data_IF_671376149928
#
_entry.id   IF_671376149928
#
_cell.length_a   1.000
_cell.length_b   1.000
_cell.length_c   1.000
_cell.angle_alpha   90.00
_cell.angle_beta   90.00
_cell.angle_gamma   90.00
#
_symmetry.space_group_name_H-M   'P 1'
#
loop_
_entity.id
_entity.type
_entity.pdbx_description
1 polymer ?
#
# COMPACT_ATOMS: atom_id res chain seq x y z
N UNK A 1 0.49 -2.83 -1.86
CA UNK A 1 0.43 -2.11 -0.66
C UNK A 1 1.54 -1.11 -1.16
N UNK A 2 1.76 -0.58 0.54
CA UNK A 2 2.67 0.64 -0.03
C UNK A 2 3.65 0.45 1.51
N UNK A 3 4.91 1.05 1.13
CA UNK A 3 6.03 0.75 1.89
C UNK A 3 5.59 2.42 2.70
N UNK A 4 5.33 2.50 3.57
CA UNK A 4 5.03 3.65 4.61
C UNK A 4 5.81 3.51 6.04
N UNK A 5 6.26 2.24 5.98
CA UNK A 5 7.15 2.46 7.10
C UNK A 5 6.45 2.88 8.85
N UNK A 6 5.47 2.64 8.72
CA UNK A 6 4.27 2.61 9.96
C UNK A 6 4.53 2.20 10.87
N UNK A 7 4.83 0.45 10.62
CA UNK A 7 4.67 -0.41 11.48
C UNK A 7 5.63 -1.19 11.84
N UNK A 8 6.85 -1.20 10.57
CA UNK A 8 8.08 -1.75 10.67
C UNK A 8 9.01 -1.23 9.58
N UNK A 9 10.23 -1.24 9.86
CA UNK A 9 11.11 -0.67 8.29
C UNK A 9 10.73 -1.88 7.47
N UNK A 10 10.33 -0.79 6.45
CA UNK A 10 10.39 -1.34 5.08
C UNK A 10 10.50 -0.45 3.84
N UNK A 11 10.52 -1.46 2.70
CA UNK A 11 11.30 -0.45 1.52
C UNK A 11 10.42 -0.86 0.07
N UNK A 12 10.39 0.09 -0.92
CA UNK A 12 9.75 -0.43 -1.97
C UNK A 12 10.31 -0.83 -3.01
N UNK A 13 11.85 -1.17 -2.55
CA UNK A 13 12.42 -2.32 -3.32
C UNK A 13 11.90 -3.93 -2.70
N UNK A 14 11.46 -3.65 -1.48
CA UNK A 14 11.54 -5.30 -1.02
C UNK A 14 10.05 -5.52 -1.29
N UNK A 15 9.17 -4.34 -1.53
CA UNK A 15 7.73 -4.38 -2.23
C UNK A 15 7.99 -4.83 -3.99
N UNK A 16 8.75 -4.06 -4.63
CA UNK A 16 9.23 -4.71 -5.71
C UNK A 16 9.27 -5.89 -6.02
N UNK A 17 10.39 -6.56 -5.35
CA UNK A 17 10.41 -8.13 -5.33
C UNK A 17 9.68 -8.75 -4.72
N UNK A 18 8.88 -8.79 -4.02
CA UNK A 18 7.46 -9.71 -3.53
C UNK A 18 6.80 -9.42 -4.98
N UNK A 19 6.42 -8.50 -5.28
CA UNK A 19 5.46 -8.28 -6.67
C UNK A 19 6.32 -8.68 -7.96
N UNK A 20 7.44 -8.93 -8.28
CA UNK A 20 7.71 -9.85 -9.13
C UNK A 20 8.14 -10.86 -9.29
N UNK A 21 8.45 -11.48 -7.88
CA UNK A 21 8.36 -12.57 -7.55
C UNK A 21 7.11 -13.36 -7.25
N UNK A 22 5.82 -13.13 -7.21
CA UNK A 22 4.82 -12.90 -6.83
C UNK A 22 3.90 -13.29 -8.20
N UNK A 23 4.58 -12.03 -9.03
CA UNK A 23 4.06 -12.61 -10.65
C UNK A 23 4.62 -14.21 -10.93
N UNK A 24 5.32 -14.65 -10.75
CA UNK A 24 5.99 -15.75 -10.98
C UNK A 24 7.12 -15.68 -12.54
N UNK A 25 7.58 -14.01 -12.27
CA UNK A 25 8.96 -13.54 -13.25
C UNK A 25 8.20 -12.92 -14.73
N UNK A 26 6.92 -13.23 -14.77
CA UNK A 26 6.18 -12.79 -16.14
C UNK A 26 5.40 -11.47 -16.05
N UNK A 27 5.91 -10.35 -14.80
CA UNK A 27 5.43 -9.34 -15.44
C UNK A 27 6.41 -8.34 -15.43
N UNK A 28 5.97 -7.29 -16.19
CA UNK A 28 6.78 -6.41 -16.45
C UNK A 28 7.34 -5.16 -15.31
N UNK A 29 8.76 -5.38 -15.30
CA UNK A 29 9.85 -4.97 -14.02
C UNK A 29 9.47 -3.08 -14.34
N UNK A 30 9.35 -2.92 -15.23
CA UNK A 30 9.34 -1.08 -15.07
C UNK A 30 7.74 -0.93 -14.73
N UNK A 31 6.82 -1.75 -15.38
CA UNK A 31 5.72 -1.30 -14.45
C UNK A 31 5.36 -1.54 -13.19
N UNK A 32 6.28 -2.86 -12.80
CA UNK A 32 6.09 -3.38 -11.30
C UNK A 32 6.79 -2.15 -10.14
N UNK A 33 8.00 -1.44 -10.91
CA UNK A 33 9.04 -0.77 -10.02
C UNK A 33 8.42 0.77 -10.40
N UNK A 34 7.47 1.41 -11.04
CA UNK A 34 7.15 2.49 -10.88
C UNK A 34 5.65 2.21 -10.05
N UNK A 35 5.28 1.39 -10.07
CA UNK A 35 3.76 1.18 -9.52
C UNK A 35 4.19 1.15 -7.58
N UNK A 36 5.55 0.33 -7.79
CA UNK A 36 6.00 -0.09 -6.01
C UNK A 36 6.42 1.55 -5.38
N UNK A 37 6.92 1.99 -6.28
CA UNK A 37 7.77 3.64 -5.96
C UNK A 37 6.70 4.62 -6.08
N UNK A 38 5.79 4.56 -6.69
CA UNK A 38 4.37 5.56 -6.41
C UNK A 38 3.47 5.24 -5.17
N UNK A 39 3.45 4.13 -5.17
CA UNK A 39 2.39 3.51 -4.24
C UNK A 39 2.25 4.35 -2.84
N UNK A 40 3.45 4.47 -1.92
CA UNK A 40 3.60 5.53 -0.94
C UNK A 40 2.56 7.09 -0.98
N UNK A 41 3.34 7.25 -1.94
CA UNK A 41 2.63 8.87 -2.46
C UNK A 41 1.33 8.58 -2.77
N UNK A 42 1.18 7.83 -3.59
CA UNK A 42 -0.47 7.68 -4.06
C UNK A 42 -1.53 7.13 -2.88
N UNK A 43 -1.10 6.86 -1.89
CA UNK A 43 -1.91 6.31 -0.87
C UNK A 43 -1.67 7.73 0.52
N UNK A 44 -0.73 8.38 0.63
CA UNK A 44 -0.91 9.64 0.45
C UNK A 44 -2.03 10.59 0.22
N UNK A 45 -2.02 10.79 -0.74
CA UNK A 45 -2.84 11.42 -1.93
C UNK A 45 -4.56 10.84 -1.52
N UNK A 46 -4.70 9.43 -1.18
CA UNK A 46 -5.79 9.17 -0.71
C UNK A 46 -6.13 9.62 0.22
N UNK A 47 -5.84 9.55 1.59
CA UNK A 47 -5.93 10.27 2.60
C UNK A 47 -5.80 11.62 2.64
N UNK A 48 -5.35 12.59 2.09
CA UNK A 48 -5.60 14.17 1.70
C UNK A 48 -6.74 14.22 0.83
N UNK A 49 -7.66 12.94 0.27
CA UNK A 49 -8.56 13.46 -0.47
C UNK A 49 -9.70 12.96 0.94
N UNK A 50 -9.79 12.60 1.97
CA UNK A 50 -10.41 12.29 2.85
C UNK A 50 -10.54 10.85 3.28
N UNK A 51 -9.65 9.56 2.61
CA UNK A 51 -9.96 8.13 2.62
C UNK A 51 -9.96 7.67 3.93
N UNK A 52 -11.33 7.59 4.97
CA UNK A 52 -10.58 6.87 6.06
C UNK A 52 -9.67 5.95 6.45
N UNK A 53 -8.75 5.39 6.49
CA UNK A 53 -7.50 4.65 6.75
C UNK A 53 -7.84 5.07 8.11
N UNK A 54 -7.87 3.45 8.77
CA UNK A 54 -7.66 3.01 9.92
C UNK A 54 -6.10 3.92 10.67
N UNK A 55 -6.49 3.71 11.95
CA UNK A 55 -4.88 4.53 12.17
C UNK A 55 -3.98 3.52 13.80
N UNK A 56 -3.19 3.86 13.64
CA UNK A 56 -2.36 3.44 14.53
C UNK A 56 -2.04 4.23 15.93
N UNK A 57 -1.96 4.09 16.82
CA UNK A 57 -1.49 5.11 18.14
C UNK A 57 -1.34 6.23 18.11
N UNK A 58 -0.07 6.52 17.18
CA UNK A 58 0.39 7.77 16.71
C UNK A 58 -0.36 8.47 15.97
N UNK A 59 -1.63 8.10 15.16
CA UNK A 59 -2.83 8.24 14.31
C UNK A 59 -2.41 8.50 13.11
N UNK A 60 -0.57 7.76 12.26
CA UNK A 60 -0.43 6.75 11.26
C UNK A 60 -1.30 6.38 10.96
N UNK A 61 -0.95 6.37 9.91
CA UNK A 61 -1.76 4.79 8.69
C UNK A 61 -1.71 3.34 9.18
N UNK A 62 -2.87 2.67 9.42
CA UNK A 62 -2.35 1.54 9.56
C UNK A 62 -2.22 0.58 8.64
N UNK A 63 -0.81 -0.35 9.10
CA UNK A 63 -1.35 -1.38 7.95
C UNK A 63 -0.56 -2.98 8.69
N UNK A 64 -1.65 -3.65 8.05
CA UNK A 64 -1.95 -4.99 8.47
C UNK A 64 -0.59 -6.12 7.39
N UNK A 65 -0.21 -7.56 7.93
CA UNK A 65 -0.08 -8.30 7.39
C UNK A 65 -0.89 -8.82 5.90
N UNK A 66 -0.51 -9.51 4.91
CA UNK A 66 -1.36 -9.87 3.96
C UNK A 66 -0.11 -10.92 2.95
N UNK A 67 -0.63 -11.62 2.41
CA UNK A 67 0.28 -12.72 1.87
C UNK A 67 1.04 -12.20 1.04
N UNK A 68 2.45 -12.68 1.25
CA UNK A 68 3.70 -12.93 -0.10
C UNK A 68 4.31 -10.98 0.20
N UNK A 69 3.46 -10.30 1.50
CA UNK A 69 4.81 -9.45 1.43
C UNK A 69 5.88 -10.31 2.39
N UNK A 70 6.67 -9.90 2.14
CA UNK A 70 8.09 -9.55 2.93
C UNK A 70 9.02 -8.78 3.09
N UNK A 71 9.96 -8.39 3.83
CA UNK A 71 11.07 -7.55 4.27
C UNK A 71 12.41 -7.87 3.96
N UNK A 72 13.38 -7.73 3.57
CA UNK A 72 14.54 -8.01 2.96
C UNK A 72 14.24 -9.25 2.29
N UNK A 73 14.34 -9.36 0.94
CA UNK A 73 13.99 -9.46 -0.11
C UNK A 73 13.49 -11.55 0.16
N UNK A 74 12.60 -11.65 1.20
CA UNK A 74 12.02 -13.07 1.21
C UNK A 74 12.17 -13.23 2.88
N UNK A 75 13.16 -12.81 3.73
CA UNK A 75 13.70 -13.18 4.67
C UNK A 75 12.38 -13.44 5.60
N UNK A 76 11.88 -12.36 5.97
CA UNK A 76 10.71 -12.03 6.83
C UNK A 76 9.39 -11.59 6.57
N UNK A 77 8.47 -12.07 6.96
CA UNK A 77 7.14 -11.01 6.89
C UNK A 77 7.03 -9.39 7.42
N UNK A 78 6.09 -8.57 5.96
CA UNK A 78 6.12 -6.96 6.88
C UNK A 78 4.91 -6.65 6.59
N UNK A 79 4.37 -5.90 7.52
CA UNK A 79 3.02 -5.35 7.49
C UNK A 79 3.19 -4.06 6.63
N UNK A 80 2.30 -4.04 4.91
CA UNK A 80 2.27 -3.05 4.31
C UNK A 80 0.98 -3.04 3.43
N UNK A 81 0.01 -3.74 3.81
CA UNK A 81 -1.51 -3.48 2.93
C UNK A 81 -2.27 -2.40 4.18
N UNK A 82 -2.43 -1.40 3.27
CA UNK A 82 -2.89 0.04 4.20
C UNK A 82 -4.60 -0.70 4.26
N UNK A 83 -5.17 -0.06 5.15
CA UNK A 83 -6.62 -1.08 5.39
C UNK A 83 -7.89 0.35 5.85
N UNK A 84 -9.02 0.02 5.52
CA UNK A 84 -10.41 0.79 6.32
C UNK A 84 -10.83 -0.50 6.91
N UNK A 85 -10.44 -0.80 8.29
CA UNK A 85 -10.93 -2.80 8.62
C UNK A 85 -11.03 -3.10 7.34
N UNK A 86 -11.83 -4.25 6.62
CA UNK A 86 -12.26 -4.93 6.03
C UNK A 86 -12.82 -4.63 4.39
N UNK A 87 -13.09 -2.92 4.35
CA UNK A 87 -14.28 -2.32 3.67
C UNK A 87 -12.84 -1.10 3.04
N UNK A 88 -12.08 -1.61 2.96
CA UNK A 88 -10.72 -0.65 2.17
C UNK A 88 -11.58 -0.03 0.82
N UNK A 89 -11.93 -1.08 -0.15
CA UNK A 89 -12.66 -0.81 -1.52
C UNK A 89 -13.96 -0.03 -1.40
N UNK A 90 -14.89 -0.06 -0.88
CA UNK A 90 -15.72 0.76 -0.61
C UNK A 90 -15.26 2.11 -0.18
N UNK A 91 -14.45 2.20 1.16
CA UNK A 91 -14.10 3.45 1.35
C UNK A 91 -13.17 4.08 0.32
N UNK A 92 -12.19 3.70 -0.32
CA UNK A 92 -12.28 4.20 -1.70
C UNK A 92 -12.47 4.54 -3.05
N UNK A 93 -13.99 4.08 -3.07
CA UNK A 93 -14.40 4.23 -4.16
C UNK A 93 -15.44 5.29 -3.73
N UNK A 94 -15.66 5.23 -2.34
CA UNK A 94 -16.65 6.76 -2.19
C UNK A 94 -15.77 7.90 -2.25
N UNK A 95 -14.43 7.58 -1.55
CA UNK A 95 -14.03 8.73 -1.49
C UNK A 95 -13.53 9.53 -2.82
N UNK A 96 -13.21 8.71 -4.12
CA UNK A 96 -12.80 8.72 -5.27
C UNK A 96 -14.13 9.59 -5.75
N UNK A 97 -14.98 9.21 -5.76
CA UNK A 97 -16.64 9.51 -6.38
C UNK A 97 -16.57 10.84 -5.94
N UNK A 98 -16.29 11.20 -4.72
CA UNK A 98 -16.84 12.45 -3.94
C UNK A 98 -16.04 13.63 -4.30
N UNK A 99 -14.24 12.85 -4.82
CA UNK A 99 -13.84 14.26 -5.14
C UNK A 99 -14.12 14.28 -6.73
N UNK A 100 -14.37 13.47 -7.54
CA UNK A 100 -14.96 13.56 -8.58
C UNK A 100 -16.04 14.67 -8.99
N UNK A 101 -17.35 14.26 -8.19
CA UNK A 101 -18.48 15.34 -7.76
C UNK A 101 -17.62 17.01 -7.30
N UNK A 102 -17.05 17.03 -6.42
CA UNK A 102 -16.29 18.63 -6.14
C UNK A 102 -16.05 19.60 -7.43
N UNK A 103 -15.88 18.84 -8.75
CA UNK A 103 -15.26 19.58 -9.82
C UNK A 103 -16.27 20.21 -10.25
#
# INVERSE_FOLDING_TARGET
GASLVNMSEDNWHYHFYDTVKGSDWLGDQDAIEFMCREAPKVVYELEHFGMPFDRNADGTIYQRPFGGHTANYGEKPVQRACAAADRTGHAMLHTLYQQNVKA
#
